data_IF_690673615058
#
_entry.id   IF_690673615058
#
_cell.length_a   1.000
_cell.length_b   1.000
_cell.length_c   1.000
_cell.angle_alpha   90.00
_cell.angle_beta   90.00
_cell.angle_gamma   90.00
#
_symmetry.space_group_name_H-M   'P 1'
#
loop_
_entity.id
_entity.type
_entity.pdbx_description
1 polymer ?
#
# COMPACT_ATOMS: atom_id res chain seq x y z
N UNK A 1 -10.67 -19.15 -32.37
CA UNK A 1 -11.42 -18.25 -31.15
C UNK A 1 -11.05 -17.39 -29.79
N UNK A 2 -11.16 -16.28 -30.04
CA UNK A 2 -10.64 -15.34 -29.35
C UNK A 2 -11.19 -15.72 -27.83
N UNK A 3 -10.69 -16.03 -27.03
CA UNK A 3 -11.23 -16.05 -25.51
C UNK A 3 -11.99 -14.79 -25.23
N UNK A 4 -12.90 -15.07 -24.68
CA UNK A 4 -13.90 -13.68 -24.41
C UNK A 4 -13.12 -13.65 -22.78
N UNK A 5 -12.38 -12.91 -22.14
CA UNK A 5 -12.38 -12.88 -21.08
C UNK A 5 -12.49 -11.53 -20.42
N UNK A 6 -12.62 -10.63 -19.56
CA UNK A 6 -12.97 -9.18 -18.72
C UNK A 6 -11.90 -9.54 -17.70
N UNK A 7 -11.37 -7.87 -18.08
CA UNK A 7 -10.70 -7.37 -17.09
C UNK A 7 -11.26 -6.97 -15.43
N UNK A 8 -10.83 -7.06 -14.81
CA UNK A 8 -11.33 -7.02 -13.49
C UNK A 8 -12.12 -5.48 -13.37
N UNK A 9 -13.22 -5.11 -13.29
CA UNK A 9 -12.89 -3.01 -13.16
C UNK A 9 -12.53 -2.66 -12.50
N UNK A 10 -12.10 -2.84 -11.19
CA UNK A 10 -11.24 -2.39 -10.65
C UNK A 10 -9.87 -1.78 -10.73
N UNK A 11 -9.33 -2.47 -12.12
CA UNK A 11 -7.69 -2.71 -12.66
C UNK A 11 -8.41 -1.21 -13.64
N UNK A 12 -9.45 -1.59 -14.63
CA UNK A 12 -9.90 -0.66 -15.49
C UNK A 12 -10.39 0.71 -14.81
N UNK A 13 -10.95 0.75 -13.85
CA UNK A 13 -11.01 2.10 -13.08
C UNK A 13 -9.27 2.56 -12.56
N UNK A 14 -8.42 1.61 -12.19
CA UNK A 14 -6.95 2.34 -11.76
C UNK A 14 -6.57 3.14 -13.53
N UNK A 15 -6.31 2.14 -14.69
CA UNK A 15 -5.63 2.56 -15.54
C UNK A 15 -6.42 4.05 -16.18
N UNK A 16 -7.99 4.18 -15.63
CA UNK A 16 -8.31 5.68 -15.78
C UNK A 16 -8.19 6.77 -14.86
N UNK A 17 -7.60 6.71 -13.60
CA UNK A 17 -7.16 7.38 -12.63
C UNK A 17 -5.40 7.95 -12.97
N UNK A 18 -5.23 6.94 -13.23
CA UNK A 18 -3.62 6.97 -13.47
C UNK A 18 -3.72 7.85 -14.86
N UNK A 19 -4.15 7.89 -15.95
CA UNK A 19 -4.85 8.55 -17.37
C UNK A 19 -4.82 10.43 -17.08
N UNK A 20 -5.48 10.54 -16.29
CA UNK A 20 -6.26 11.88 -15.43
C UNK A 20 -5.24 12.25 -14.66
N UNK A 21 -4.59 11.55 -13.77
CA UNK A 21 -3.57 11.76 -12.44
C UNK A 21 -1.89 12.24 -13.19
N UNK A 22 -1.44 11.13 -14.14
CA UNK A 22 -0.58 11.22 -14.70
C UNK A 22 -0.80 11.64 -16.22
N UNK A 23 -0.97 12.48 -16.91
CA UNK A 23 -1.30 12.79 -18.08
C UNK A 23 -0.33 12.37 -19.56
N UNK A 24 1.15 12.56 -18.81
CA UNK A 24 2.05 12.58 -19.30
C UNK A 24 3.02 11.23 -19.30
N UNK A 25 2.19 9.97 -18.46
CA UNK A 25 2.91 8.94 -18.68
C UNK A 25 2.88 8.44 -19.57
N UNK A 26 3.90 7.51 -19.87
CA UNK A 26 3.76 6.62 -20.90
C UNK A 26 3.37 5.02 -20.42
N UNK A 27 2.98 4.15 -21.52
CA UNK A 27 2.06 3.21 -21.81
C UNK A 27 2.59 1.76 -22.41
N UNK A 28 4.18 1.94 -22.68
CA UNK A 28 4.53 1.06 -23.47
C UNK A 28 5.14 -0.45 -22.24
N UNK A 29 4.96 -0.42 -21.26
CA UNK A 29 4.72 -1.84 -20.20
C UNK A 29 3.43 -1.74 -19.70
N UNK A 30 2.08 -0.83 -20.15
CA UNK A 30 1.03 -1.47 -19.40
C UNK A 30 0.56 -2.81 -19.87
N UNK A 31 -0.03 -3.41 -19.10
CA UNK A 31 -0.44 -4.57 -19.72
C UNK A 31 -1.62 -5.35 -18.80
N UNK A 32 -2.55 -5.90 -18.88
CA UNK A 32 -3.46 -6.92 -18.75
C UNK A 32 -3.48 -8.03 -18.47
N UNK A 33 -3.44 -8.40 -19.96
CA UNK A 33 -3.44 -10.31 -20.35
C UNK A 33 -1.93 -10.51 -20.42
N UNK A 34 -1.27 -11.30 -19.96
CA UNK A 34 -0.39 -12.40 -20.56
C UNK A 34 -0.13 -12.89 -21.45
N UNK A 35 1.25 -12.95 -22.59
CA UNK A 35 1.88 -13.45 -24.09
C UNK A 35 1.81 -14.59 -23.71
N UNK A 36 1.77 -15.54 -24.73
CA UNK A 36 2.27 -16.78 -25.01
C UNK A 36 2.50 -17.39 -23.78
N UNK A 37 4.16 -16.84 -23.27
CA UNK A 37 4.90 -17.48 -22.50
C UNK A 37 4.03 -17.12 -21.43
N UNK A 38 3.16 -16.47 -20.47
CA UNK A 38 2.57 -16.18 -19.52
C UNK A 38 1.36 -17.11 -19.10
N UNK A 39 0.99 -17.23 -20.53
CA UNK A 39 -0.37 -17.84 -20.70
C UNK A 39 -0.08 -19.74 -20.77
N UNK A 40 1.29 -20.21 -20.95
CA UNK A 40 1.88 -21.16 -20.92
C UNK A 40 2.07 -21.45 -19.36
N UNK A 41 2.23 -20.70 -18.25
CA UNK A 41 2.33 -21.33 -16.91
C UNK A 41 1.09 -20.40 -15.91
N UNK A 42 1.42 -20.49 -14.57
CA UNK A 42 0.56 -20.03 -13.88
C UNK A 42 0.53 -18.90 -13.27
N UNK A 43 -0.54 -17.92 -14.15
CA UNK A 43 -0.13 -16.22 -13.67
C UNK A 43 -1.14 -15.43 -14.02
N UNK A 44 -1.34 -14.61 -13.08
CA UNK A 44 -2.28 -13.65 -12.82
C UNK A 44 -2.75 -13.06 -13.89
N UNK A 45 -1.70 -12.68 -15.03
CA UNK A 45 -2.61 -11.77 -16.31
C UNK A 45 -3.29 -13.17 -16.62
N UNK A 46 -3.13 -14.21 -16.21
CA UNK A 46 -4.43 -15.52 -17.05
C UNK A 46 -5.58 -15.13 -16.44
N UNK A 47 -6.73 -15.67 -17.43
CA UNK A 47 -8.11 -15.38 -17.01
C UNK A 47 -8.25 -16.30 -15.90
N UNK A 48 -8.95 -15.99 -14.46
CA UNK A 48 -9.45 -17.10 -13.84
C UNK A 48 -10.05 -18.14 -14.38
N UNK A 49 -11.10 -19.12 -13.71
CA UNK A 49 -11.56 -20.07 -14.50
C UNK A 49 -13.41 -19.20 -14.61
N UNK A 50 -13.57 -18.20 -13.85
CA UNK A 50 -14.77 -17.36 -14.69
C UNK A 50 -14.51 -16.16 -15.68
N UNK A 51 -13.39 -16.08 -16.32
CA UNK A 51 -12.60 -15.54 -17.62
C UNK A 51 -12.48 -14.25 -17.30
N UNK A 52 -12.00 -13.60 -15.75
CA UNK A 52 -11.20 -12.43 -15.27
C UNK A 52 -10.02 -12.36 -14.98
N UNK A 53 -9.21 -11.60 -15.73
CA UNK A 53 -8.15 -11.04 -15.21
C UNK A 53 -7.67 -10.22 -14.41
N UNK A 54 -7.21 -10.68 -13.13
CA UNK A 54 -7.10 -9.98 -11.75
C UNK A 54 -5.85 -9.44 -11.99
N UNK A 55 -5.02 -9.02 -12.45
CA UNK A 55 -3.68 -8.67 -12.43
C UNK A 55 -3.54 -7.38 -13.61
N UNK A 56 -2.53 -6.03 -13.48
CA UNK A 56 -2.15 -5.74 -14.37
C UNK A 56 -0.75 -5.38 -14.07
N UNK A 57 0.09 -4.92 -15.14
CA UNK A 57 1.30 -3.80 -14.95
C UNK A 57 0.94 -2.41 -15.47
N UNK A 58 1.74 -1.67 -14.94
CA UNK A 58 1.53 -0.02 -15.29
C UNK A 58 2.91 0.37 -14.94
N UNK A 59 3.24 1.10 -15.97
CA UNK A 59 4.54 1.87 -16.64
C UNK A 59 5.10 2.53 -15.80
N UNK A 60 5.98 2.96 -15.19
CA UNK A 60 6.50 3.92 -14.20
C UNK A 60 6.75 5.24 -15.10
N UNK A 61 6.83 5.17 -16.06
CA UNK A 61 7.69 6.66 -16.65
C UNK A 61 6.43 7.69 -16.77
N UNK A 62 7.07 8.53 -16.32
CA UNK A 62 6.10 9.97 -16.31
C UNK A 62 5.14 10.13 -15.09
N UNK A 63 5.20 8.69 -14.43
CA UNK A 63 4.35 8.48 -13.00
C UNK A 63 5.55 8.72 -11.49
N UNK A 64 4.26 9.13 -10.37
CA UNK A 64 5.11 9.40 -9.06
C UNK A 64 4.81 8.09 -8.70
N UNK A 65 5.86 7.09 -8.46
CA UNK A 65 5.77 5.60 -8.07
C UNK A 65 5.19 5.90 -6.96
N UNK A 66 5.89 6.72 -5.70
CA UNK A 66 5.50 6.77 -4.36
C UNK A 66 4.28 6.78 -4.38
N UNK A 67 3.54 7.95 -5.42
CA UNK A 67 2.21 8.34 -4.97
C UNK A 67 1.24 6.86 -5.18
N UNK A 68 2.00 6.22 -6.41
CA UNK A 68 1.31 5.11 -6.95
C UNK A 68 1.57 3.99 -6.14
N UNK A 69 2.26 3.21 -5.44
CA UNK A 69 2.61 2.81 -3.89
C UNK A 69 1.39 2.77 -3.24
N UNK A 70 1.56 3.84 -2.91
CA UNK A 70 1.04 4.56 -1.88
C UNK A 70 -0.88 4.42 -1.74
N UNK A 71 -1.14 4.13 -2.97
CA UNK A 71 -2.82 3.96 -3.51
C UNK A 71 -2.78 2.19 -3.35
N UNK A 72 -1.85 1.24 -3.86
CA UNK A 72 -2.52 0.22 -4.33
C UNK A 72 -1.52 -0.54 -2.93
N UNK A 73 -0.64 -0.46 -2.14
CA UNK A 73 -0.16 -1.04 -1.22
C UNK A 73 -1.09 -0.87 -0.02
N UNK A 74 -1.14 -2.08 0.84
CA UNK A 74 -2.75 -2.15 2.04
C UNK A 74 -4.19 -1.92 1.21
N UNK A 75 -4.26 -1.87 0.21
CA UNK A 75 -5.87 -1.62 -0.61
C UNK A 75 -6.61 -3.02 0.07
N UNK A 76 -7.87 -2.90 0.22
CA UNK A 76 -8.94 -3.81 0.40
C UNK A 76 -8.48 -4.81 -0.68
N UNK A 77 -8.50 -4.32 -2.08
CA UNK A 77 -8.96 -5.11 -3.00
C UNK A 77 -7.34 -5.63 -3.51
N UNK A 78 -6.45 -5.40 -3.64
CA UNK A 78 -5.01 -6.02 -3.94
C UNK A 78 -4.86 -7.05 -3.07
N UNK A 79 -4.11 -7.72 -3.44
CA UNK A 79 -3.53 -9.60 -2.92
C UNK A 79 -1.97 -9.09 -2.82
N UNK A 80 -1.39 -8.79 -3.93
CA UNK A 80 -0.15 -8.17 -3.66
C UNK A 80 0.66 -7.56 -4.83
N UNK A 81 1.74 -6.55 -4.67
CA UNK A 81 2.37 -5.53 -5.47
C UNK A 81 3.66 -5.90 -5.51
N UNK A 82 4.38 -6.06 -7.00
CA UNK A 82 5.74 -6.15 -7.32
C UNK A 82 6.67 -5.38 -8.17
N UNK A 83 7.20 -4.66 -7.62
CA UNK A 83 8.24 -3.41 -7.94
C UNK A 83 9.92 -3.97 -7.60
N UNK A 84 10.41 -3.11 -8.69
CA UNK A 84 11.83 -3.10 -8.26
C UNK A 84 12.29 -4.38 -7.43
N UNK A 85 12.06 -5.67 -7.96
CA UNK A 85 12.76 -6.32 -6.97
C UNK A 85 11.95 -7.49 -5.51
N UNK A 86 11.23 -6.38 -5.34
CA UNK A 86 10.40 -6.58 -4.45
C UNK A 86 8.77 -6.88 -3.87
N UNK A 87 8.34 -7.44 -3.73
CA UNK A 87 7.37 -8.04 -3.26
C UNK A 87 6.60 -7.58 -2.28
N UNK A 88 5.69 -7.58 -2.32
CA UNK A 88 4.35 -6.01 -0.99
C UNK A 88 3.29 -6.77 -0.95
N UNK A 89 3.10 -7.71 0.02
CA UNK A 89 1.66 -9.03 -0.33
C UNK A 89 0.84 -9.29 1.30
N UNK A 90 -0.28 -9.10 0.66
CA UNK A 90 -1.58 -9.19 2.04
C UNK A 90 -0.90 -10.39 3.00
N UNK A 91 -0.23 -11.54 2.57
CA UNK A 91 0.55 -12.65 3.15
C UNK A 91 1.48 -11.94 3.85
N UNK A 92 2.45 -11.17 3.82
CA UNK A 92 3.22 -10.83 4.68
C UNK A 92 2.68 -9.53 4.67
N UNK A 93 1.71 -9.12 5.15
CA UNK A 93 1.47 -7.91 5.79
C UNK A 93 1.76 -6.46 5.29
N UNK A 94 1.92 -6.87 4.06
CA UNK A 94 2.52 -5.24 3.12
C UNK A 94 4.02 -5.08 3.43
N UNK A 95 4.93 -6.10 4.42
CA UNK A 95 6.47 -5.90 4.11
C UNK A 95 6.97 -6.37 3.28
N UNK A 96 7.79 -5.35 2.50
CA UNK A 96 9.04 -5.81 1.39
C UNK A 96 9.78 -6.89 1.69
N UNK A 97 9.48 -7.95 0.78
CA UNK A 97 10.09 -8.93 0.49
C UNK A 97 10.82 -8.91 -1.08
N UNK A 98 12.44 -9.76 -0.74
CA UNK A 98 13.20 -9.74 -2.00
C UNK A 98 12.10 -10.77 -3.13
N UNK A 99 11.79 -10.35 -3.50
CA UNK A 99 11.20 -11.03 -5.36
C UNK A 99 11.90 -11.84 -6.23
N UNK A 100 11.80 -12.81 -5.83
CA UNK A 100 13.19 -13.55 -6.62
C UNK A 100 12.46 -14.45 -8.23
N UNK A 101 11.59 -13.85 -8.60
CA UNK A 101 10.66 -13.95 -9.84
C UNK A 101 11.97 -13.39 -10.97
N UNK A 102 11.71 -14.26 -12.27
CA UNK A 102 12.61 -13.52 -14.00
C UNK A 102 12.91 -12.41 -13.83
N UNK A 103 11.52 -11.35 -13.85
CA UNK A 103 11.03 -10.39 -14.01
C UNK A 103 11.63 -9.47 -13.09
N UNK A 104 12.18 -8.75 -13.02
CA UNK A 104 12.55 -7.49 -12.16
C UNK A 104 11.82 -6.98 -11.75
N UNK A 105 10.53 -6.52 -12.37
CA UNK A 105 9.30 -5.18 -12.31
C UNK A 105 10.18 -3.79 -12.32
N UNK A 106 10.85 -3.29 -13.29
CA UNK A 106 11.73 -2.09 -12.99
C UNK A 106 11.40 -0.61 -13.65
N UNK A 107 10.82 -1.32 -14.82
CA UNK A 107 10.08 -0.63 -15.72
C UNK A 107 8.73 -0.47 -15.59
N UNK A 108 7.89 -1.31 -15.13
CA UNK A 108 6.10 -1.30 -14.67
C UNK A 108 6.06 -1.96 -12.88
N UNK A 109 4.94 -1.49 -12.41
CA UNK A 109 4.55 -1.70 -10.75
C UNK A 109 3.65 -3.24 -11.52
N UNK A 110 3.86 -4.49 -11.30
CA UNK A 110 2.43 -5.37 -11.05
C UNK A 110 1.72 -5.20 -9.90
N UNK A 111 0.19 -4.69 -10.12
CA UNK A 111 -0.62 -4.99 -8.92
C UNK A 111 -1.66 -6.50 -9.30
N UNK A 112 -1.47 -7.37 -8.51
CA UNK A 112 -2.69 -8.49 -7.91
C UNK A 112 -3.83 -8.06 -7.75
N UNK A 113 -4.68 -8.25 -7.88
CA UNK A 113 -6.06 -8.09 -7.00
C UNK A 113 -6.27 -9.94 -6.25
N UNK A 114 -7.12 -9.78 -5.63
CA UNK A 114 -7.52 -11.05 -4.57
C UNK A 114 -7.94 -12.14 -5.34
N UNK A 115 -7.11 -13.27 -5.70
CA UNK A 115 -7.77 -14.29 -6.49
C UNK A 115 -7.78 -15.52 -6.35
N UNK A 116 -7.52 -15.91 -5.19
CA UNK A 116 -7.35 -17.14 -4.45
C UNK A 116 -8.30 -17.00 -3.21
N UNK A 117 -8.97 -18.72 -2.86
CA UNK A 117 -9.86 -18.60 -2.02
C UNK A 117 -8.59 -18.99 -1.27
N UNK A 118 -8.67 -19.05 0.03
CA UNK A 118 -8.20 -19.21 1.28
C UNK A 118 -8.81 -19.54 2.39
N UNK A 119 -8.55 -20.51 3.76
CA UNK A 119 -9.97 -20.23 4.59
C UNK A 119 -10.43 -18.52 4.83
N UNK A 120 -9.67 -17.65 4.99
CA UNK A 120 -9.63 -16.55 5.12
C UNK A 120 -10.39 -15.35 3.65
N UNK A 121 -10.70 -15.79 2.32
CA UNK A 121 -10.41 -14.91 1.26
C UNK A 121 -11.99 -16.21 0.74
N UNK A 122 -13.41 -15.57 0.92
CA UNK A 122 -14.22 -16.51 0.26
C UNK A 122 -14.56 -15.79 -1.43
N UNK A 123 -15.36 -16.03 -1.74
CA UNK A 123 -15.61 -16.20 -4.01
C UNK A 123 -16.12 -14.79 -3.13
N UNK A 124 -17.05 -14.32 -2.55
CA UNK A 124 -17.70 -13.22 -2.34
C UNK A 124 -16.79 -11.80 -2.64
N UNK A 125 -15.60 -12.35 -1.82
CA UNK A 125 -14.29 -11.28 -1.14
C UNK A 125 -13.44 -11.12 -2.41
N UNK A 126 -13.47 -11.78 -3.15
CA UNK A 126 -12.98 -12.01 -4.71
C UNK A 126 -13.19 -11.36 -5.81
N UNK A 127 -14.76 -11.56 -5.51
CA UNK A 127 -15.38 -10.53 -6.97
C UNK A 127 -15.53 -9.79 -6.02
N UNK A 128 -15.83 -9.24 -4.75
CA UNK A 128 -15.99 -7.36 -4.33
C UNK A 128 -14.97 -6.68 -4.70
N UNK A 129 -13.79 -7.35 -4.12
CA UNK A 129 -12.27 -7.08 -4.56
C UNK A 129 -11.78 -6.43 -6.37
N UNK A 130 -12.64 -7.54 -7.26
CA UNK A 130 -12.66 -7.23 -8.59
C UNK A 130 -13.69 -6.28 -9.04
N UNK A 131 -14.76 -6.12 -8.92
CA UNK A 131 -15.85 -5.64 -9.29
C UNK A 131 -15.64 -3.87 -8.41
N UNK A 132 -15.42 -3.64 -7.28
CA UNK A 132 -14.88 -2.34 -6.40
C UNK A 132 -14.33 -1.64 -7.80
N UNK A 133 -15.10 -0.37 -7.97
CA UNK A 133 -14.49 1.22 -8.85
C UNK A 133 -14.36 2.01 -8.05
N UNK A 134 -14.31 1.92 -7.06
CA UNK A 134 -13.67 3.23 -5.74
C UNK A 134 -12.68 3.64 -6.30
N UNK A 135 -12.10 4.99 -6.05
CA UNK A 135 -10.95 5.62 -6.42
C UNK A 135 -10.24 4.97 -5.69
N UNK A 136 -8.88 4.64 -6.46
CA UNK A 136 -7.90 4.51 -5.93
C UNK A 136 -6.69 5.73 -5.06
N UNK A 137 -6.80 6.75 -5.59
CA UNK A 137 -5.89 7.74 -5.63
C UNK A 137 -6.72 9.33 -4.68
N UNK A 138 -8.15 9.65 -5.11
CA UNK A 138 -9.61 10.03 -4.22
C UNK A 138 -10.19 9.80 -3.46
N UNK A 139 -9.86 9.09 -2.29
CA UNK A 139 -11.17 9.13 -1.53
C UNK A 139 -11.90 9.79 -0.77
N UNK A 140 -13.12 10.09 -1.61
CA UNK A 140 -14.26 11.15 -1.23
C UNK A 140 -15.17 10.31 -0.16
N UNK A 141 -15.88 11.33 0.81
CA UNK A 141 -16.86 10.31 1.67
C UNK A 141 -18.03 10.43 0.71
N UNK A 142 -19.03 9.24 0.76
CA UNK A 142 -18.75 8.23 2.19
C UNK A 142 -17.75 7.11 1.92
N UNK A 143 -17.24 6.94 0.54
CA UNK A 143 -16.33 5.86 0.22
C UNK A 143 -15.00 5.76 0.74
N UNK A 144 -15.05 6.56 1.85
CA UNK A 144 -13.50 6.77 2.82
C UNK A 144 -13.23 5.58 3.20
N UNK A 145 -12.26 4.40 2.71
CA UNK A 145 -12.17 3.33 3.81
C UNK A 145 -11.82 3.53 4.97
N UNK A 146 -12.47 3.15 5.74
CA UNK A 146 -11.72 3.11 7.27
C UNK A 146 -10.62 3.13 6.86
N UNK A 147 -10.12 4.61 7.47
CA UNK A 147 -8.32 4.95 7.92
C UNK A 147 -7.80 3.23 8.22
N UNK A 148 -6.67 3.18 8.13
CA UNK A 148 -5.39 1.97 8.36
C UNK A 148 -5.84 1.84 9.83
N UNK A 149 -6.13 1.12 10.86
CA UNK A 149 -6.27 1.40 11.87
C UNK A 149 -4.65 0.78 12.33
N UNK A 150 -4.19 1.87 13.29
CA UNK A 150 -2.72 1.41 13.70
C UNK A 150 -2.74 1.26 15.48
N UNK A 151 -2.10 0.25 15.35
CA UNK A 151 -2.31 -0.35 17.28
C UNK A 151 -1.42 0.79 17.91
N UNK A 152 -2.00 1.47 18.94
CA UNK A 152 -0.79 2.08 19.83
C UNK A 152 0.36 1.45 20.28
N UNK A 153 0.14 -0.29 21.09
CA UNK A 153 0.85 -0.40 21.46
C UNK A 153 1.90 -0.95 20.52
N UNK A 154 1.73 -1.30 18.62
CA UNK A 154 2.16 -1.70 17.75
C UNK A 154 3.96 -0.43 18.03
N UNK A 155 3.55 0.73 17.90
CA UNK A 155 3.96 1.63 17.68
C UNK A 155 4.80 1.84 18.63
N UNK A 156 4.41 2.16 19.89
CA UNK A 156 5.40 1.87 21.38
C UNK A 156 6.53 0.90 21.09
N UNK A 157 5.89 -0.18 21.06
CA UNK A 157 6.79 -1.28 20.85
C UNK A 157 8.08 -0.91 19.78
N UNK A 158 7.78 -0.67 18.32
CA UNK A 158 8.71 -0.07 17.45
C UNK A 158 9.53 1.10 17.97
N UNK A 159 8.72 2.06 18.85
CA UNK A 159 9.58 3.15 19.48
C UNK A 159 10.71 2.44 20.54
N UNK A 160 10.50 1.74 21.17
CA UNK A 160 11.27 1.42 22.39
C UNK A 160 12.34 0.33 21.70
N UNK A 161 12.57 -0.26 20.48
CA UNK A 161 13.21 -1.32 20.39
C UNK A 161 13.89 -1.00 18.84
N UNK A 162 13.50 -0.06 17.95
CA UNK A 162 14.28 0.37 16.81
C UNK A 162 14.62 -0.61 15.64
N UNK A 163 15.44 -0.62 15.42
CA UNK A 163 15.82 -1.79 14.39
C UNK A 163 15.49 -3.04 14.53
N UNK A 164 15.25 -3.28 15.48
CA UNK A 164 15.81 -5.09 16.29
C UNK A 164 14.11 -5.75 16.18
N UNK A 165 13.37 -4.59 16.24
CA UNK A 165 11.47 -4.94 16.23
C UNK A 165 11.34 -4.86 14.92
N UNK A 166 11.44 -5.12 13.88
CA UNK A 166 10.64 -5.27 12.18
C UNK A 166 10.64 -6.71 12.11
N UNK A 167 10.21 -6.92 13.77
CA UNK A 167 9.90 -8.47 13.76
C UNK A 167 8.16 -9.11 13.16
N UNK A 168 7.36 -7.91 13.40
CA UNK A 168 6.26 -7.95 13.23
C UNK A 168 5.71 -7.16 11.48
N UNK A 169 5.42 -7.61 11.08
CA UNK A 169 4.98 -6.67 9.66
C UNK A 169 3.20 -5.54 9.88
N UNK A 170 2.53 -6.17 10.80
CA UNK A 170 1.85 -4.63 11.53
C UNK A 170 2.68 -3.69 12.35
N UNK A 171 3.89 -4.00 12.35
CA UNK A 171 4.70 -2.50 12.91
C UNK A 171 5.39 -2.12 11.86
N UNK A 172 5.78 -2.69 11.05
CA UNK A 172 6.37 -1.91 9.82
C UNK A 172 5.47 -0.94 8.93
N UNK A 173 4.24 -1.56 8.92
CA UNK A 173 3.05 -0.67 7.78
C UNK A 173 2.65 0.29 8.70
N UNK A 174 2.55 0.18 10.11
CA UNK A 174 1.91 1.22 11.04
C UNK A 174 2.75 2.11 11.38
N UNK A 175 4.58 2.11 11.02
CA UNK A 175 5.08 2.97 11.29
C UNK A 175 5.28 4.09 9.98
N UNK A 176 5.23 3.39 9.17
CA UNK A 176 4.92 3.66 7.33
C UNK A 176 3.78 4.84 7.53
N UNK A 177 2.94 4.54 8.13
CA UNK A 177 1.82 5.37 8.48
C UNK A 177 2.15 6.86 9.48
N UNK A 178 2.66 6.91 9.97
CA UNK A 178 3.48 7.32 11.41
C UNK A 178 4.46 8.47 10.90
N UNK A 179 4.94 7.70 10.12
CA UNK A 179 6.28 8.26 8.96
C UNK A 179 5.84 9.63 8.18
N UNK A 180 4.49 8.92 7.21
CA UNK A 180 4.09 9.92 6.12
C UNK A 180 3.23 10.73 7.14
N UNK A 181 2.34 10.56 8.35
CA UNK A 181 1.93 11.50 8.68
C UNK A 181 2.57 12.78 9.26
N UNK A 182 3.64 12.41 10.04
CA UNK A 182 4.75 12.96 10.35
C UNK A 182 5.42 14.41 8.89
N UNK A 183 5.90 13.96 8.45
CA UNK A 183 6.22 14.57 6.99
C UNK A 183 4.63 15.62 6.65
N UNK A 184 3.63 14.82 6.86
CA UNK A 184 2.55 16.04 6.20
C UNK A 184 2.71 17.26 7.15
N UNK A 185 2.40 16.60 8.45
CA UNK A 185 2.25 17.25 9.57
C UNK A 185 3.01 18.74 9.42
N UNK A 186 4.25 18.20 9.78
CA UNK A 186 5.25 18.67 10.05
C UNK A 186 6.40 19.73 8.88
N UNK A 187 6.33 19.26 7.76
CA UNK A 187 6.84 19.50 6.76
C UNK A 187 8.41 18.28 6.98
N UNK A 188 8.30 17.52 7.73
CA UNK A 188 9.58 17.05 7.70
C UNK A 188 10.23 15.89 6.88
N UNK A 189 11.01 15.20 6.34
CA UNK A 189 11.44 14.62 5.21
C UNK A 189 11.99 13.18 5.69
N UNK A 190 11.27 12.56 6.84
CA UNK A 190 11.83 11.26 7.38
C UNK A 190 11.53 9.98 5.64
N UNK A 191 12.51 9.57 5.90
CA UNK A 191 12.32 7.71 4.86
C UNK A 191 11.16 7.19 5.35
N UNK A 192 10.53 6.97 4.56
CA UNK A 192 9.28 6.10 4.79
C UNK A 192 9.53 4.33 4.70
N UNK A 193 10.43 3.94 5.44
CA UNK A 193 11.07 2.65 5.96
C UNK A 193 10.29 2.03 6.70
N UNK A 194 9.24 2.15 7.46
CA UNK A 194 9.01 1.33 8.40
C UNK A 194 9.68 1.05 9.61
N UNK A 195 10.65 1.96 10.06
CA UNK A 195 11.60 2.03 11.33
C UNK A 195 11.70 2.52 11.93
N UNK A 196 11.03 3.05 13.18
CA UNK A 196 11.34 3.97 14.22
C UNK A 196 12.20 3.90 15.06
N UNK A 197 13.07 4.87 14.08
CA UNK A 197 14.55 4.87 14.45
C UNK A 197 14.28 6.37 15.17
N UNK A 198 16.15 6.79 15.35
CA UNK A 198 16.37 8.07 15.69
C UNK A 198 15.54 9.51 15.17
N UNK A 199 15.92 9.29 13.79
CA UNK A 199 15.08 10.04 13.35
C UNK A 199 13.87 10.28 13.26
N UNK A 200 13.29 8.92 13.08
CA UNK A 200 11.42 9.75 13.40
C UNK A 200 11.19 9.46 15.12
N UNK A 201 12.03 9.03 16.21
CA UNK A 201 11.42 9.49 17.13
C UNK A 201 12.06 11.05 17.75
N UNK A 202 13.18 11.68 16.69
CA UNK A 202 13.34 12.85 17.00
C UNK A 202 12.08 14.16 16.30
N UNK A 203 11.42 13.37 15.16
CA UNK A 203 10.71 13.99 14.72
C UNK A 203 9.17 13.93 15.27
N UNK A 204 9.00 13.23 16.27
CA UNK A 204 7.88 12.61 16.57
C UNK A 204 7.87 13.31 18.31
N UNK A 205 9.28 13.56 18.79
CA UNK A 205 9.43 14.56 20.03
C UNK A 205 9.14 15.94 19.28
N UNK A 206 9.33 16.44 18.26
CA UNK A 206 9.15 17.66 17.91
C UNK A 206 7.67 18.33 17.72
N UNK A 207 6.91 17.12 17.07
CA UNK A 207 5.49 16.41 16.96
C UNK A 207 4.81 17.03 18.41
N UNK A 208 5.19 16.26 18.84
CA UNK A 208 4.72 16.12 20.80
C UNK A 208 4.71 17.09 21.15
N UNK A 209 6.00 17.97 21.31
CA UNK A 209 6.39 19.57 21.37
C UNK A 209 4.99 20.24 20.86
N UNK A 210 4.92 20.38 19.29
CA UNK A 210 4.10 21.16 19.00
C UNK A 210 2.31 21.20 19.51
N UNK A 211 2.08 20.05 20.01
CA UNK A 211 1.11 19.26 20.59
C UNK A 211 1.04 19.64 22.00
N UNK A 212 2.14 20.45 22.84
CA UNK A 212 1.96 21.26 24.15
C UNK A 212 2.34 20.64 25.02
N UNK A 213 2.73 19.22 24.30
CA UNK A 213 3.76 18.12 25.47
C UNK A 213 4.92 18.52 25.89
N UNK A 214 5.45 18.50 27.48
CA UNK A 214 6.62 19.11 27.51
C UNK A 214 7.52 17.95 28.65
N UNK A 215 8.33 18.23 29.03
CA UNK A 215 9.39 17.41 29.69
C UNK A 215 9.57 15.60 29.30
N UNK A 216 9.12 15.07 29.97
CA UNK A 216 9.20 13.48 30.11
C UNK A 216 7.66 13.29 28.84
N UNK A 217 6.77 13.87 28.86
CA UNK A 217 5.35 13.37 28.15
C UNK A 217 5.96 14.00 26.31
N UNK A 218 6.99 14.84 26.41
CA UNK A 218 7.69 15.08 24.90
C UNK A 218 8.91 13.98 24.68
N UNK A 219 9.42 12.74 24.86
CA UNK A 219 10.26 11.83 24.78
C UNK A 219 10.46 11.53 23.67
N UNK A 220 9.67 11.67 22.44
CA UNK A 220 9.52 11.02 20.88
C UNK A 220 8.66 9.07 21.11
N UNK A 221 8.44 8.99 22.03
CA UNK A 221 7.39 7.73 22.05
C UNK A 221 6.51 8.05 22.00
N UNK A 222 5.30 7.32 20.92
CA UNK A 222 3.76 7.77 20.48
C UNK A 222 2.97 7.22 22.13
N UNK A 223 2.41 8.35 22.68
CA UNK A 223 1.35 8.49 22.84
C UNK A 223 -0.08 7.86 23.17
N UNK A 224 -0.94 7.47 23.34
CA UNK A 224 -2.57 7.18 22.99
C UNK A 224 -2.81 8.18 22.53
N UNK A 225 -2.68 9.75 23.20
CA UNK A 225 -3.22 10.93 22.47
C UNK A 225 -2.06 11.43 21.45
N UNK A 226 -1.58 11.91 21.17
CA UNK A 226 -0.60 12.10 20.73
C UNK A 226 -0.64 10.83 19.20
N UNK A 227 -0.57 9.93 18.96
CA UNK A 227 -1.31 9.32 18.25
C UNK A 227 -2.22 9.44 17.47
N UNK A 228 -3.22 9.28 18.11
CA UNK A 228 -4.87 9.66 17.40
C UNK A 228 -4.63 10.87 17.19
N UNK A 229 -4.62 11.86 17.92
CA UNK A 229 -4.32 13.52 17.08
C UNK A 229 -3.63 13.16 15.80
N UNK A 230 -2.16 12.54 15.50
CA UNK A 230 -1.42 12.31 14.43
C UNK A 230 -2.31 11.76 13.42
N UNK A 231 -3.05 10.88 13.74
CA UNK A 231 -3.91 9.95 12.58
C UNK A 231 -4.84 11.00 12.32
N UNK A 232 -5.97 11.52 12.92
CA UNK A 232 -7.04 12.34 12.68
C UNK A 232 -6.14 13.83 11.90
N UNK A 233 -5.77 14.60 12.66
CA UNK A 233 -5.01 15.61 11.78
C UNK A 233 -4.45 15.54 10.23
N UNK A 234 -3.67 14.37 10.38
CA UNK A 234 -3.03 13.98 8.94
C UNK A 234 -4.51 13.28 8.03
N UNK A 235 -5.37 12.81 8.23
CA UNK A 235 -6.21 11.80 7.88
C UNK A 235 -5.42 10.94 6.90
N UNK A 236 -4.77 9.91 7.68
CA UNK A 236 -3.86 8.95 6.80
C UNK A 236 -4.00 7.56 7.50
N UNK A 237 -4.68 7.51 9.28
CA UNK A 237 -4.68 6.21 9.89
C UNK A 237 -5.66 6.60 11.21
N UNK A 238 -6.24 6.22 11.65
CA UNK A 238 -6.98 5.73 12.92
C UNK A 238 -5.89 5.19 14.31
N UNK A 239 -6.05 5.67 15.04
CA UNK A 239 -4.93 4.84 16.45
C UNK A 239 -6.32 4.78 17.17
N UNK A 240 -5.74 3.37 17.90
CA UNK A 240 -6.89 2.49 18.76
C UNK A 240 -5.65 2.26 20.11
#
# INVERSE_FOLDING_TARGET
MAKNYTVAPALMQLFKELKIKFPNRKTAWDGTIGDKAHQARVSEHNPDKYGIVRAADFDISGMNVTEFLTAVIGDSRVHYVIFNRKIYSRTYNWAAKKYNGASPHDKHIHVSLRNQTSEQTTKAIIDAAASNTRNWFNMTPPDKPELPVVLVKNIVGAAHYGKTHTRSTYDYVAVCYVQRALNKILGSKLTIDGIFGKNTLAVYKRYQISLGFVGIDADGIPGRESLIKLGSSSNLFSAV
#
